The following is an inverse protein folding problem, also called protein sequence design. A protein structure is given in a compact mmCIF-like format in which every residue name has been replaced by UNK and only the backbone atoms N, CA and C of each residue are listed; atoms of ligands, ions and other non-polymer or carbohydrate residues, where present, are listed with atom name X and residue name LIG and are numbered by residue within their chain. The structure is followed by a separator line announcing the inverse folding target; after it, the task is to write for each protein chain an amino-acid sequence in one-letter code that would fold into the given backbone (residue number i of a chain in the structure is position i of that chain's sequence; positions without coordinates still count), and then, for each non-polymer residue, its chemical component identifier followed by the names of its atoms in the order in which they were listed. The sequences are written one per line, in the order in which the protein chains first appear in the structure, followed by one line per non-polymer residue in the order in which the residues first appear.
data_IF_158595044568
#
_entry.id   IF_158595044568
#
_cell.length_a   1.000
_cell.length_b   1.000
_cell.length_c   1.000
_cell.angle_alpha   90.00
_cell.angle_beta   90.00
_cell.angle_gamma   90.00
#
_symmetry.space_group_name_H-M   'P 1'
#
loop_
_entity.id
_entity.type
_entity.pdbx_description
1 polymer ?
#
# COMPACT_ATOMS: atom_id res chain seq x y z
N UNK A 1 30.35 13.91 -19.08
CA UNK A 1 30.62 13.04 -18.75
C UNK A 1 29.61 13.04 -17.43
N UNK A 2 29.40 13.70 -16.66
CA UNK A 2 29.23 13.53 -15.38
C UNK A 2 27.44 13.40 -15.27
N UNK A 3 27.13 14.02 -16.25
CA UNK A 3 25.16 14.34 -16.31
C UNK A 3 24.81 13.23 -16.53
N UNK A 4 25.41 12.42 -17.89
CA UNK A 4 24.83 11.21 -18.29
C UNK A 4 24.45 10.25 -17.16
N UNK A 5 26.10 9.75 -16.63
CA UNK A 5 25.61 8.66 -14.99
C UNK A 5 24.78 9.34 -13.91
N UNK A 6 24.40 10.43 -14.06
CA UNK A 6 23.05 11.09 -13.03
C UNK A 6 22.01 10.57 -13.46
N UNK A 7 21.30 11.13 -14.39
CA UNK A 7 20.63 10.45 -15.18
C UNK A 7 20.21 8.80 -15.77
N UNK A 8 21.11 8.22 -16.03
CA UNK A 8 21.21 6.39 -16.01
C UNK A 8 20.78 5.96 -14.59
N UNK A 9 21.67 6.61 -13.68
CA UNK A 9 21.41 6.42 -12.58
C UNK A 9 20.13 6.41 -11.01
N UNK A 10 19.52 7.83 -11.96
CA UNK A 10 17.94 8.18 -11.46
C UNK A 10 16.92 7.32 -12.57
N UNK A 11 17.31 7.02 -13.78
CA UNK A 11 16.53 6.01 -14.34
C UNK A 11 16.35 4.69 -13.73
N UNK A 12 17.62 4.13 -13.34
CA UNK A 12 17.58 3.03 -12.90
C UNK A 12 17.35 2.67 -11.72
N UNK A 13 16.92 3.85 -10.67
CA UNK A 13 16.39 3.86 -9.09
C UNK A 13 14.91 3.91 -9.38
N UNK A 14 14.46 5.18 -10.62
CA UNK A 14 12.97 5.17 -10.70
C UNK A 14 12.39 3.15 -11.16
N UNK A 15 13.52 2.86 -12.01
CA UNK A 15 12.35 1.73 -12.60
C UNK A 15 12.54 0.69 -11.61
N UNK A 16 13.15 0.54 -10.41
CA UNK A 16 13.55 -0.64 -9.44
C UNK A 16 12.80 -0.04 -7.96
N UNK A 17 12.43 1.25 -7.86
CA UNK A 17 11.71 1.71 -7.32
C UNK A 17 10.07 0.87 -7.02
N UNK A 18 9.70 1.32 -8.47
CA UNK A 18 8.35 1.16 -9.47
C UNK A 18 8.09 -0.11 -9.48
N UNK A 19 9.40 -1.14 -9.84
CA UNK A 19 8.76 -2.66 -10.20
C UNK A 19 9.05 -3.35 -8.49
N UNK A 20 9.61 -2.74 -7.85
CA UNK A 20 9.34 -3.24 -6.41
C UNK A 20 8.31 -3.12 -5.43
N UNK A 21 7.64 -1.69 -6.09
CA UNK A 21 6.57 -1.42 -5.49
C UNK A 21 4.76 -2.04 -6.17
N UNK A 22 5.09 -2.05 -7.45
CA UNK A 22 3.94 -2.25 -8.55
C UNK A 22 3.59 -3.96 -8.45
N UNK A 23 4.48 -4.59 -8.00
CA UNK A 23 4.41 -5.90 -8.34
C UNK A 23 3.10 -6.24 -6.96
N UNK A 24 3.68 -6.20 -5.53
CA UNK A 24 2.74 -6.30 -4.33
C UNK A 24 1.81 -5.91 -4.41
N UNK A 25 1.85 -4.43 -4.56
CA UNK A 25 0.97 -3.50 -4.54
C UNK A 25 -0.19 -3.62 -5.84
N UNK A 26 -0.06 -4.58 -7.01
CA UNK A 26 -0.86 -4.30 -7.87
C UNK A 26 -1.98 -5.69 -7.89
N UNK A 27 -1.18 -6.92 -6.93
CA UNK A 27 -2.29 -7.74 -6.23
C UNK A 27 -3.80 -7.82 -5.54
N UNK A 28 -3.27 -6.42 -5.03
CA UNK A 28 -4.27 -6.05 -4.33
C UNK A 28 -5.21 -4.98 -5.77
N UNK A 29 -5.04 -4.74 -6.38
CA UNK A 29 -5.66 -3.49 -7.17
C UNK A 29 -7.11 -3.63 -7.25
N UNK A 30 -8.16 -4.45 -6.78
CA UNK A 30 -9.37 -4.73 -6.72
C UNK A 30 -10.03 -4.03 -5.31
N UNK A 31 -8.83 -4.10 -4.41
CA UNK A 31 -8.80 -3.53 -3.13
C UNK A 31 -8.46 -1.87 -3.07
N UNK A 32 -7.28 -1.70 -3.91
CA UNK A 32 -6.41 -0.60 -3.66
C UNK A 32 -7.61 0.92 -3.36
N UNK A 33 -7.81 1.27 -2.30
CA UNK A 33 -8.23 2.48 -2.10
C UNK A 33 -7.77 3.01 -0.57
N UNK A 34 -7.65 4.27 -0.61
CA UNK A 34 -7.68 5.06 0.59
C UNK A 34 -8.55 4.84 1.87
N UNK A 35 -8.53 4.61 3.31
CA UNK A 35 -9.49 4.33 3.92
C UNK A 35 -8.95 4.89 5.36
N UNK A 36 -10.04 5.06 6.00
CA UNK A 36 -9.72 5.89 7.59
C UNK A 36 -10.30 4.44 8.80
N UNK A 37 -9.03 4.19 9.11
CA UNK A 37 -9.04 3.09 10.24
C UNK A 37 -10.18 3.50 11.58
N UNK A 38 -10.05 4.46 12.01
CA UNK A 38 -10.66 5.00 12.73
C UNK A 38 -12.31 5.33 12.54
N UNK A 39 -12.37 5.20 11.12
CA UNK A 39 -14.00 5.56 10.66
C UNK A 39 -14.01 5.01 9.84
N UNK A 40 -14.42 3.61 9.89
CA UNK A 40 -14.70 2.22 8.92
C UNK A 40 -16.13 2.63 7.98
N UNK A 41 -17.44 3.08 9.09
CA UNK A 41 -18.25 3.26 8.62
C UNK A 41 -17.66 4.65 6.67
N UNK A 42 -17.45 5.02 6.84
CA UNK A 42 -16.75 5.88 5.98
C UNK A 42 -15.35 5.41 5.31
N UNK A 43 -15.06 3.91 5.48
CA UNK A 43 -14.04 3.50 4.45
C UNK A 43 -14.20 3.19 3.44
N UNK A 44 -13.58 3.53 1.78
CA UNK A 44 -14.68 2.78 0.82
C UNK A 44 -14.00 1.08 0.20
N UNK A 45 -14.01 0.66 1.33
CA UNK A 45 -13.05 -0.52 1.00
C UNK A 45 -14.56 -1.75 0.25
N UNK A 46 -14.31 -2.12 -0.46
CA UNK A 46 -14.60 -3.17 -1.63
C UNK A 46 -14.52 -4.21 -0.90
N UNK A 47 -16.08 -5.14 -0.90
CA UNK A 47 -16.55 -6.31 -0.15
C UNK A 47 -15.47 -6.93 -0.62
N UNK A 48 -15.05 -8.07 0.79
CA UNK A 48 -13.61 -9.30 0.95
C UNK A 48 -12.08 -7.88 1.01
N UNK A 49 -12.38 -6.57 1.14
CA UNK A 49 -10.98 -6.28 1.19
C UNK A 49 -10.82 -5.84 3.11
N UNK A 50 -9.78 -5.29 3.41
CA UNK A 50 -9.57 -4.85 4.94
C UNK A 50 -8.91 -3.11 4.71
N UNK A 51 -9.14 -2.39 5.57
CA UNK A 51 -8.52 -1.02 5.66
C UNK A 51 -6.77 -1.92 6.67
N UNK A 52 -6.08 -1.20 6.68
CA UNK A 52 -4.93 -1.46 7.03
C UNK A 52 -4.36 -0.23 7.65
N UNK A 53 -3.92 0.14 8.61
CA UNK A 53 -3.69 1.47 9.21
C UNK A 53 -2.03 1.67 8.55
N UNK A 54 -2.20 2.85 8.19
CA UNK A 54 -0.45 3.20 7.85
C UNK A 54 0.39 3.49 9.27
N UNK A 55 1.66 2.95 9.37
CA UNK A 55 2.56 3.23 10.54
C UNK A 55 3.03 4.52 10.66
N UNK A 56 3.59 5.77 9.71
CA UNK A 56 3.73 6.74 9.75
C UNK A 56 2.53 8.00 9.44
N UNK A 57 1.30 7.35 8.90
CA UNK A 57 -0.19 8.02 9.43
C UNK A 57 -1.02 7.77 9.57
N UNK A 58 -1.01 7.24 11.30
CA UNK A 58 -1.95 6.26 12.21
C UNK A 58 -3.62 6.49 11.31
N UNK A 59 -4.14 7.44 11.24
CA UNK A 59 -5.11 8.26 10.95
C UNK A 59 -5.61 7.52 9.12
N UNK A 60 -4.77 7.08 8.90
CA UNK A 60 -4.92 6.71 7.59
C UNK A 60 -4.60 5.37 7.23
N UNK A 61 -5.20 4.97 6.45
CA UNK A 61 -5.07 3.61 5.50
C UNK A 61 -5.43 2.92 4.50
N UNK A 62 -5.08 2.12 3.83
CA UNK A 62 -5.34 1.63 2.34
C UNK A 62 -6.16 0.11 2.60
N UNK A 63 -6.88 0.02 1.75
CA UNK A 63 -8.01 -1.10 1.57
C UNK A 63 -6.98 -2.17 0.94
N UNK A 64 -6.64 -3.34 1.33
CA UNK A 64 -5.70 -4.23 0.41
C UNK A 64 -6.54 -5.76 1.01
N UNK A 65 -6.44 -6.37 -0.15
CA UNK A 65 -6.79 -8.06 0.02
C UNK A 65 -6.41 -8.89 0.91
N UNK A 66 -7.25 -9.38 1.56
CA UNK A 66 -6.67 -10.41 2.98
C UNK A 66 -5.91 -11.86 2.49
N UNK A 67 -6.21 -12.06 1.38
CA UNK A 67 -5.75 -13.06 0.53
C UNK A 67 -4.71 -12.98 0.00
N UNK A 68 -4.26 -11.87 -0.02
CA UNK A 68 -2.79 -11.65 -0.45
C UNK A 68 -1.86 -10.97 0.40
N UNK A 69 -0.53 -12.05 0.38
CA UNK A 69 0.56 -11.35 1.43
C UNK A 69 0.08 -9.54 1.45
N UNK A 70 0.54 -8.70 2.66
CA UNK A 70 0.95 -7.80 3.08
C UNK A 70 1.86 -7.16 2.55
N UNK A 71 1.77 -6.31 1.77
CA UNK A 71 3.32 -5.50 1.03
C UNK A 71 3.82 -5.22 2.06
N UNK A 72 5.44 -5.67 1.51
CA UNK A 72 6.32 -5.34 3.03
C UNK A 72 6.13 -3.99 3.09
N UNK A 73 6.21 -3.17 2.75
CA UNK A 73 6.17 -1.73 3.03
C UNK A 73 4.95 -1.48 4.06
N UNK A 74 3.64 -2.24 3.85
CA UNK A 74 2.40 -2.38 4.51
C UNK A 74 2.87 -3.33 5.74
N UNK A 75 4.08 -4.12 6.31
CA UNK A 75 4.68 -5.19 7.22
C UNK A 75 4.48 -4.47 8.56
N UNK A 76 4.85 -3.35 8.39
CA UNK A 76 5.18 -2.59 9.67
C UNK A 76 3.90 -1.79 10.22
N UNK A 77 2.64 -2.42 9.40
CA UNK A 77 1.49 -1.54 9.67
C UNK A 77 0.33 -2.34 11.15
N UNK A 78 0.25 -1.57 11.81
CA UNK A 78 -0.60 -1.89 13.00
C UNK A 78 -2.07 -2.82 12.42
N UNK A 79 -1.86 -3.14 13.61
CA UNK A 79 -3.03 -4.63 13.25
C UNK A 79 -4.92 -3.96 12.52
N UNK A 80 -4.81 -5.42 11.91
CA UNK A 80 -6.18 -5.44 10.76
C UNK A 80 -7.36 -4.65 11.80
N UNK A 81 -7.58 -3.80 11.28
CA UNK A 81 -9.29 -3.48 11.63
C UNK A 81 -10.09 -4.55 10.86
N UNK A 82 -10.49 -5.11 11.80
CA UNK A 82 -11.64 -6.14 10.95
C UNK A 82 -13.13 -6.11 11.96
N UNK A 83 -14.19 -5.75 11.33
CA UNK A 83 -15.14 -5.49 12.03
C UNK A 83 -15.84 -6.75 11.85
N UNK A 84 -15.73 -8.05 13.17
CA UNK A 84 -16.71 -8.40 13.26
C UNK A 84 -18.03 -8.07 13.92
N UNK A 85 -18.89 -8.33 13.28
CA UNK A 85 -20.40 -8.61 13.82
C UNK A 85 -21.23 -9.64 13.84
#
# INVERSE_FOLDING_TARGET
MKALHIILFLGAAIQAVCAYWSNEYSQHSQCLAYCWPDHPNYSPCSRGCLCYRRFDYPSSGYCLDQQRPIPHHFRMLGARYNRSN
#
